data_IF_196533881765
#
_entry.id   IF_196533881765
#
_cell.length_a   1.000
_cell.length_b   1.000
_cell.length_c   1.000
_cell.angle_alpha   90.00
_cell.angle_beta   90.00
_cell.angle_gamma   90.00
#
_symmetry.space_group_name_H-M   'P 1'
#
loop_
_entity.id
_entity.type
_entity.pdbx_description
1 polymer ?
#
# COMPACT_ATOMS: atom_id res chain seq x y z
N UNK A 1 -23.54 -8.82 17.34
CA UNK A 1 -22.31 -8.63 16.82
C UNK A 1 -21.48 -9.69 17.41
N UNK A 2 -20.84 -9.89 16.31
CA UNK A 2 -19.83 -10.89 16.91
C UNK A 2 -18.35 -9.92 16.33
N UNK A 3 -17.45 -9.73 17.71
CA UNK A 3 -16.24 -9.05 17.38
C UNK A 3 -15.79 -10.02 17.20
N UNK A 4 -14.82 -10.40 15.77
CA UNK A 4 -13.93 -11.42 15.75
C UNK A 4 -12.49 -10.65 16.86
N UNK A 5 -12.59 -11.08 17.65
CA UNK A 5 -11.31 -11.43 18.07
C UNK A 5 -10.38 -12.06 17.38
N UNK A 6 -9.64 -10.86 16.52
CA UNK A 6 -8.25 -11.55 15.35
C UNK A 6 -7.72 -12.47 16.96
N UNK A 7 -6.77 -13.33 17.55
CA UNK A 7 -6.63 -14.28 18.61
C UNK A 7 -5.26 -13.98 18.27
N UNK A 8 -5.05 -13.17 19.99
CA UNK A 8 -3.17 -12.73 19.60
C UNK A 8 -1.83 -14.21 19.31
N UNK A 9 -2.84 -15.22 18.83
CA UNK A 9 -1.60 -16.18 18.61
C UNK A 9 -1.41 -16.21 16.85
N UNK A 10 -2.87 -15.19 16.15
CA UNK A 10 -3.21 -15.04 14.69
C UNK A 10 -1.94 -13.92 14.16
N UNK A 11 -2.20 -12.90 15.09
CA UNK A 11 -1.63 -11.50 15.14
C UNK A 11 0.33 -11.74 15.47
N UNK A 12 0.56 -12.70 16.36
CA UNK A 12 2.09 -13.18 16.57
C UNK A 12 2.30 -13.95 15.03
N UNK A 13 1.97 -14.95 14.91
CA UNK A 13 2.47 -15.39 13.33
C UNK A 13 2.16 -14.29 12.23
N UNK A 14 1.70 -13.33 11.86
CA UNK A 14 1.61 -12.60 11.30
C UNK A 14 3.10 -11.83 11.15
N UNK A 15 3.36 -11.23 12.27
CA UNK A 15 4.50 -10.56 13.01
C UNK A 15 5.64 -11.49 12.14
N UNK A 16 5.56 -12.97 12.70
CA UNK A 16 6.49 -13.61 12.55
C UNK A 16 7.26 -14.21 11.08
N UNK A 17 5.91 -14.08 10.50
CA UNK A 17 6.09 -13.92 8.92
C UNK A 17 6.62 -12.76 8.10
N UNK A 18 6.37 -11.59 8.71
CA UNK A 18 7.02 -10.48 8.09
C UNK A 18 8.41 -10.26 8.51
N UNK A 19 8.92 -11.05 9.77
CA UNK A 19 10.08 -10.49 10.35
C UNK A 19 11.27 -11.33 9.28
N UNK A 20 10.62 -12.80 9.24
CA UNK A 20 11.16 -13.64 8.21
C UNK A 20 11.46 -12.89 6.98
N UNK A 21 10.84 -11.68 6.55
CA UNK A 21 11.35 -11.38 5.15
C UNK A 21 10.36 -12.16 4.04
N UNK A 22 10.81 -11.81 2.81
CA UNK A 22 10.35 -12.77 1.26
C UNK A 22 8.66 -12.37 1.11
N UNK A 23 8.32 -11.45 1.52
CA UNK A 23 6.62 -10.79 1.06
C UNK A 23 6.35 -9.67 0.08
N UNK A 24 5.19 -9.57 -0.48
CA UNK A 24 4.62 -8.20 -1.06
C UNK A 24 4.38 -7.90 0.01
N UNK A 25 4.41 -6.63 0.17
CA UNK A 25 3.45 -5.35 1.53
C UNK A 25 2.97 -4.58 0.90
N UNK A 26 1.36 -4.85 0.37
CA UNK A 26 1.09 -3.60 0.00
C UNK A 26 0.22 -2.48 0.76
N UNK A 27 0.40 -1.56 0.71
CA UNK A 27 -0.54 -0.40 1.60
C UNK A 27 -1.22 0.37 0.87
N UNK A 28 -2.54 0.62 1.05
CA UNK A 28 -3.38 1.46 0.55
C UNK A 28 -3.09 2.70 1.19
N UNK A 29 -2.67 4.01 0.19
CA UNK A 29 -2.54 5.27 0.78
C UNK A 29 -3.40 5.75 2.16
N UNK A 30 -2.80 6.17 3.15
CA UNK A 30 -3.78 6.59 4.09
C UNK A 30 -4.61 7.25 4.22
N UNK A 31 -5.80 7.18 5.10
CA UNK A 31 -6.95 8.23 5.15
C UNK A 31 -7.04 9.23 4.19
N UNK A 32 -7.40 9.68 3.06
CA UNK A 32 -7.98 10.78 2.26
C UNK A 32 -9.50 10.82 1.88
N UNK A 33 -10.47 12.21 2.75
CA UNK A 33 -11.25 11.76 2.70
C UNK A 33 -11.95 12.56 1.08
N UNK A 34 -13.38 11.90 0.75
CA UNK A 34 -13.81 12.42 -0.46
C UNK A 34 -13.65 10.92 -0.98
N UNK A 35 -13.72 10.71 -2.43
CA UNK A 35 -13.54 9.74 -4.09
C UNK A 35 -12.90 10.64 -5.10
N UNK A 36 -11.76 9.77 -5.90
CA UNK A 36 -11.85 10.47 -7.09
C UNK A 36 -10.68 11.60 -6.75
N UNK A 37 -10.47 11.58 -7.53
CA UNK A 37 -9.52 13.35 -8.16
C UNK A 37 -10.66 14.21 -8.69
N UNK A 38 -10.22 15.61 -8.40
CA UNK A 38 -10.78 16.50 -9.42
C UNK A 38 -10.43 16.71 -10.60
N UNK A 39 -11.12 17.07 -11.82
CA UNK A 39 -11.19 16.90 -13.15
C UNK A 39 -10.18 17.68 -13.81
N UNK A 40 -9.52 18.81 -12.92
CA UNK A 40 -8.11 19.19 -13.05
C UNK A 40 -7.04 18.58 -12.88
N UNK A 41 -7.07 17.58 -12.70
CA UNK A 41 -6.08 16.29 -11.42
C UNK A 41 -4.78 16.57 -12.71
N UNK A 42 -3.79 16.86 -12.31
CA UNK A 42 -2.54 17.11 -12.33
C UNK A 42 -1.18 16.39 -11.46
N UNK A 43 -0.52 15.24 -12.08
CA UNK A 43 0.36 14.70 -11.20
C UNK A 43 1.07 15.67 -10.69
N UNK A 44 1.45 16.26 -10.76
CA UNK A 44 2.75 17.11 -10.76
C UNK A 44 1.92 18.21 -9.86
N UNK A 45 0.95 18.59 -9.48
CA UNK A 45 0.73 19.69 -8.48
C UNK A 45 -0.36 18.89 -7.25
N UNK A 46 0.46 18.60 -6.38
CA UNK A 46 -1.01 18.19 -5.30
C UNK A 46 -1.76 18.91 -4.94
N UNK A 47 -1.88 20.12 -4.99
CA UNK A 47 -2.89 21.03 -5.07
C UNK A 47 -4.03 20.51 -5.89
N UNK A 48 -4.79 19.81 -7.18
CA UNK A 48 -5.36 19.34 -8.00
C UNK A 48 -5.54 18.14 -7.49
N UNK A 49 -5.06 17.65 -6.31
CA UNK A 49 -5.44 15.91 -5.86
C UNK A 49 -6.07 16.27 -4.74
N UNK A 50 -6.79 15.00 -4.88
CA UNK A 50 -7.48 14.18 -3.42
C UNK A 50 -6.42 14.09 -2.27
N UNK A 51 -6.04 14.74 -1.35
CA UNK A 51 -5.04 14.46 -0.27
C UNK A 51 -5.04 13.90 1.19
N UNK A 52 -4.36 13.38 1.96
CA UNK A 52 -4.79 13.34 3.02
C UNK A 52 -4.77 14.35 3.92
N UNK A 53 -6.06 13.98 5.46
CA UNK A 53 -6.23 14.72 6.39
C UNK A 53 -5.29 14.84 7.05
N UNK A 54 -5.48 15.49 8.26
CA UNK A 54 -4.56 15.28 9.83
C UNK A 54 -4.79 13.67 10.28
N UNK A 55 -5.95 13.34 10.16
CA UNK A 55 -6.69 11.82 10.44
C UNK A 55 -5.69 10.44 9.36
N UNK A 56 -5.15 11.12 8.48
CA UNK A 56 -4.72 10.34 7.26
C UNK A 56 -2.71 10.59 7.81
N UNK A 57 -2.48 11.44 8.38
CA UNK A 57 -1.38 11.37 8.67
C UNK A 57 -0.93 11.04 9.73
N UNK A 58 -1.53 11.07 10.92
CA UNK A 58 -1.61 10.24 11.67
C UNK A 58 -1.70 8.57 11.59
N UNK A 59 -2.52 8.17 10.99
CA UNK A 59 -2.43 6.79 10.36
C UNK A 59 -1.10 6.43 9.65
N UNK A 60 -0.78 7.11 8.55
CA UNK A 60 0.56 6.82 8.25
C UNK A 60 1.49 7.07 9.28
N UNK A 61 1.60 7.66 10.48
CA UNK A 61 2.83 7.60 11.32
C UNK A 61 2.62 5.95 12.27
N UNK A 62 1.36 5.62 12.51
CA UNK A 62 1.00 4.20 12.89
C UNK A 62 0.97 3.04 12.35
N UNK A 63 1.33 3.30 10.67
CA UNK A 63 1.53 2.13 9.98
C UNK A 63 3.16 2.49 10.35
N UNK A 64 4.15 3.35 9.93
CA UNK A 64 5.19 3.21 10.20
C UNK A 64 5.78 2.76 11.23
N UNK A 65 5.24 3.32 12.70
CA UNK A 65 5.47 2.82 14.26
C UNK A 65 5.07 0.99 14.20
N UNK A 66 4.32 0.47 13.49
CA UNK A 66 3.87 -1.01 13.35
C UNK A 66 5.15 -1.54 12.79
N UNK A 67 5.40 -1.33 11.52
CA UNK A 67 6.69 -1.77 11.03
C UNK A 67 7.99 -1.59 11.96
N UNK A 68 8.19 -0.70 12.55
CA UNK A 68 9.47 -0.23 13.45
C UNK A 68 9.20 -0.82 14.48
N UNK A 69 8.29 -0.93 15.54
CA UNK A 69 8.15 -1.35 16.59
C UNK A 69 8.08 -3.12 16.53
N UNK A 70 8.00 -3.97 15.36
CA UNK A 70 7.86 -4.84 15.25
C UNK A 70 9.33 -5.38 14.48
N UNK A 71 10.44 -4.69 14.32
CA UNK A 71 11.34 -4.87 13.45
C UNK A 71 11.17 -5.69 12.36
N UNK A 72 10.20 -5.58 11.43
CA UNK A 72 10.32 -6.02 10.20
C UNK A 72 11.04 -5.41 9.41
N UNK A 73 11.77 -6.40 8.87
CA UNK A 73 12.87 -5.82 7.45
C UNK A 73 12.30 -5.58 5.94
N UNK A 74 12.77 -4.34 5.56
CA UNK A 74 12.34 -4.13 4.49
C UNK A 74 13.16 -3.56 3.84
N UNK A 75 13.44 -4.40 2.39
CA UNK A 75 14.23 -4.19 1.21
C UNK A 75 13.79 -2.63 0.24
N UNK A 76 12.86 -2.28 -0.06
CA UNK A 76 12.43 -1.30 -0.27
C UNK A 76 11.48 -0.72 -0.56
N UNK A 77 10.81 0.66 0.28
CA UNK A 77 9.63 1.48 -0.02
C UNK A 77 9.45 1.81 -1.95
N UNK A 78 7.86 1.46 -2.32
CA UNK A 78 7.99 2.07 -3.81
C UNK A 78 6.38 2.52 -3.63
N UNK A 79 6.38 3.80 -4.32
CA UNK A 79 5.35 4.87 -3.64
C UNK A 79 4.45 4.96 -5.76
N UNK A 80 3.04 4.73 -5.62
CA UNK A 80 2.80 5.79 -7.06
C UNK A 80 3.15 6.94 -6.78
N UNK A 81 2.96 7.70 -8.07
CA UNK A 81 3.12 9.23 -7.90
C UNK A 81 2.42 9.91 -7.59
N UNK A 82 1.16 9.60 -7.08
CA UNK A 82 0.18 10.16 -6.73
C UNK A 82 0.77 10.75 -5.02
N UNK A 83 0.20 12.18 -4.76
CA UNK A 83 1.15 12.69 -3.63
C UNK A 83 0.13 12.49 -2.41
N UNK A 84 -0.96 11.19 -2.19
CA UNK A 84 -1.40 10.82 -1.31
C UNK A 84 -0.35 9.62 -1.26
N UNK A 85 0.07 8.65 -2.18
CA UNK A 85 0.56 7.61 -1.59
C UNK A 85 2.06 8.05 -1.19
N UNK A 86 2.57 9.04 -2.19
CA UNK A 86 3.90 9.69 -1.18
C UNK A 86 3.67 10.22 -0.02
N UNK A 87 2.64 11.07 0.30
CA UNK A 87 3.00 11.21 1.43
C UNK A 87 2.50 10.06 2.81
N UNK A 88 1.90 9.92 2.61
CA UNK A 88 1.67 8.07 3.04
C UNK A 88 2.90 7.21 3.14
N UNK A 89 3.70 7.32 2.38
CA UNK A 89 5.38 6.66 2.17
C UNK A 89 6.51 7.38 2.88
N UNK A 90 6.34 8.83 2.71
CA UNK A 90 7.69 9.60 3.42
C UNK A 90 7.22 9.77 4.84
N UNK A 91 5.73 9.76 5.40
CA UNK A 91 5.35 9.53 6.99
C UNK A 91 5.69 8.23 7.46
N UNK A 92 5.19 7.41 6.50
CA UNK A 92 5.84 5.84 7.49
C UNK A 92 6.94 5.43 6.97
N UNK A 93 7.82 5.80 6.60
CA UNK A 93 9.11 4.97 5.80
C UNK A 93 10.28 5.72 5.32
N UNK A 94 10.24 7.11 5.81
CA UNK A 94 10.64 8.28 5.55
C UNK A 94 11.47 8.12 3.77
N UNK A 95 12.17 6.93 3.36
CA UNK A 95 13.14 7.18 1.77
C UNK A 95 11.62 5.99 1.37
N UNK A 96 11.76 6.95 0.35
CA UNK A 96 10.72 5.71 -0.76
C UNK A 96 11.38 5.85 -2.84
N UNK A 97 10.99 5.31 -3.34
CA UNK A 97 10.91 5.53 -4.67
C UNK A 97 9.64 5.53 -5.33
N UNK A 98 9.25 5.92 -6.36
CA UNK A 98 8.26 5.93 -7.24
C UNK A 98 8.03 5.42 -8.62
N UNK A 99 7.06 4.46 -8.82
CA UNK A 99 6.98 3.72 -9.46
C UNK A 99 5.50 4.00 -10.31
N UNK A 100 5.52 4.30 -11.66
CA UNK A 100 4.36 4.64 -12.36
C UNK A 100 3.53 3.24 -12.62
N UNK A 101 3.65 2.01 -12.10
CA UNK A 101 2.86 0.89 -12.18
C UNK A 101 2.08 0.79 -10.94
N UNK A 102 2.39 1.67 -10.47
CA UNK A 102 1.43 1.82 -8.82
C UNK A 102 0.24 2.78 -8.67
N UNK A 103 0.06 3.82 -10.12
CA UNK A 103 -0.61 4.86 -9.98
C UNK A 103 -2.20 4.40 -10.04
N UNK A 104 -2.89 5.09 -9.90
CA UNK A 104 -4.05 4.76 -10.12
C UNK A 104 -4.85 5.14 -11.22
N UNK A 105 -5.75 3.66 -11.74
CA UNK A 105 -6.65 3.73 -12.96
C UNK A 105 -8.15 3.72 -12.52
N UNK A 106 -8.19 4.48 -11.95
CA UNK A 106 -9.83 4.53 -11.26
C UNK A 106 -10.44 5.10 -11.98
N UNK A 107 -10.00 6.79 -12.28
CA UNK A 107 -10.89 7.90 -13.31
C UNK A 107 -10.68 6.80 -14.68
N UNK A 108 -11.43 6.85 -15.67
CA UNK A 108 -12.06 6.96 -16.58
C UNK A 108 -10.75 7.45 -17.78
N UNK A 109 -9.78 8.37 -17.23
CA UNK A 109 -8.88 8.74 -17.62
C UNK A 109 -7.78 7.87 -18.25
N UNK A 110 -7.22 6.98 -16.88
CA UNK A 110 -6.30 6.61 -16.60
C UNK A 110 -6.71 4.44 -16.52
N UNK A 111 -8.03 4.36 -17.00
CA UNK A 111 -8.60 2.86 -17.03
C UNK A 111 -7.80 1.75 -18.25
N UNK A 112 -7.30 2.61 -19.17
CA UNK A 112 -6.73 2.03 -20.27
C UNK A 112 -5.40 1.48 -19.96
N UNK A 113 -4.87 1.70 -18.36
CA UNK A 113 -3.30 2.05 -18.41
C UNK A 113 -3.12 0.65 -17.47
N UNK A 114 -4.45 0.12 -17.08
CA UNK A 114 -4.51 -1.43 -16.19
C UNK A 114 -3.85 -2.60 -16.37
N UNK A 115 -3.80 -2.84 -17.86
CA UNK A 115 -3.63 -4.02 -18.07
C UNK A 115 -1.69 -3.70 -18.22
N UNK A 116 -1.19 -2.77 -18.83
CA UNK A 116 0.03 -2.53 -18.90
C UNK A 116 0.84 -2.40 -17.12
N UNK A 117 -0.15 -1.64 -16.39
CA UNK A 117 0.65 -1.67 -14.98
C UNK A 117 0.43 -2.87 -14.46
N UNK A 118 -0.36 -3.73 -14.47
CA UNK A 118 -0.12 -5.13 -13.91
C UNK A 118 0.94 -5.83 -14.72
N UNK A 119 1.08 -5.78 -15.53
CA UNK A 119 1.94 -6.35 -16.23
C UNK A 119 3.84 -5.71 -15.82
N UNK A 120 3.78 -4.70 -15.60
CA UNK A 120 5.22 -4.06 -15.26
C UNK A 120 5.23 -4.24 -13.51
N UNK A 121 4.33 -3.91 -12.70
CA UNK A 121 4.14 -4.58 -11.59
C UNK A 121 4.31 -6.43 -11.54
N UNK A 122 3.82 -6.84 -12.07
CA UNK A 122 3.96 -8.54 -12.07
C UNK A 122 6.11 -9.06 -12.56
N UNK A 123 6.29 -7.83 -13.62
CA UNK A 123 7.94 -8.20 -13.89
C UNK A 123 8.90 -7.77 -13.18
N UNK A 124 8.11 -6.73 -12.74
CA UNK A 124 9.19 -5.81 -11.50
C UNK A 124 9.14 -7.08 -10.45
N UNK A 125 8.11 -7.71 -9.69
CA UNK A 125 8.53 -8.45 -8.77
C UNK A 125 9.02 -9.79 -8.90
N UNK A 126 9.53 -10.39 -10.69
CA UNK A 126 9.74 -11.24 -10.40
C UNK A 126 11.81 -11.09 -10.53
N UNK A 127 12.27 -9.78 -10.94
CA UNK A 127 13.02 -9.59 -10.84
C UNK A 127 13.83 -9.16 -9.63
N UNK A 128 12.65 -9.01 -8.51
CA UNK A 128 13.47 -8.93 -7.10
C UNK A 128 13.66 -10.28 -6.18
N UNK A 129 14.79 -10.25 -5.69
CA UNK A 129 15.25 -11.36 -4.69
C UNK A 129 14.17 -12.17 -3.97
N UNK A 130 13.42 -11.15 -3.32
CA UNK A 130 12.75 -11.70 -2.00
C UNK A 130 13.50 -12.08 -0.98
N UNK A 131 14.46 -11.43 -0.31
CA UNK A 131 15.51 -11.77 1.00
C UNK A 131 14.48 -10.79 2.16
N UNK A 132 14.34 -9.78 1.76
CA UNK A 132 13.55 -8.68 2.84
C UNK A 132 11.85 -7.96 2.03
N UNK A 133 11.31 -8.03 2.73
CA UNK A 133 10.17 -7.80 2.50
C UNK A 133 10.15 -6.44 1.61
N UNK A 134 9.02 -6.23 0.75
CA UNK A 134 8.89 -5.31 -0.37
C UNK A 134 7.47 -4.33 -0.19
N UNK A 135 7.61 -3.46 0.07
CA UNK A 135 6.41 -2.78 0.28
C UNK A 135 5.84 -1.97 -0.53
N UNK A 136 4.84 -1.65 -0.90
CA UNK A 136 4.22 -1.07 -2.19
C UNK A 136 2.81 -0.52 -1.72
N UNK A 137 3.04 1.11 -1.80
CA UNK A 137 1.95 2.11 -1.83
C UNK A 137 1.45 2.58 -2.73
N UNK A 138 0.23 2.48 -2.47
CA UNK A 138 -0.86 2.70 -3.47
C UNK A 138 -1.94 2.58 -3.56
N UNK A 139 -3.13 2.52 -4.54
CA UNK A 139 -4.30 2.51 -4.82
C UNK A 139 -5.29 1.29 -4.23
N UNK A 140 -6.25 1.53 -3.56
CA UNK A 140 -7.39 0.63 -4.01
C UNK A 140 -7.58 -0.46 -5.29
N UNK A 141 -7.82 0.38 -6.33
CA UNK A 141 -7.91 -0.04 -7.53
C UNK A 141 -6.62 -1.23 -8.11
N UNK A 142 -5.37 -0.80 -7.75
CA UNK A 142 -4.36 -1.44 -7.81
C UNK A 142 -4.06 -2.61 -6.94
N UNK A 143 -4.93 -2.87 -5.92
CA UNK A 143 -4.57 -4.36 -4.84
C UNK A 143 -5.66 -4.55 -5.14
N UNK A 144 -6.79 -4.32 -5.68
CA UNK A 144 -8.01 -4.52 -5.60
C UNK A 144 -7.53 -5.91 -7.34
N UNK A 145 -7.18 -5.35 -7.85
CA UNK A 145 -6.51 -5.89 -9.35
C UNK A 145 -5.86 -6.74 -9.26
N UNK A 146 -4.51 -6.53 -8.52
CA UNK A 146 -3.64 -7.21 -7.93
C UNK A 146 -3.76 -8.42 -6.99
N UNK A 147 -4.75 -8.53 -6.09
CA UNK A 147 -5.16 -9.51 -5.00
C UNK A 147 -6.58 -10.07 -5.05
N UNK A 148 -7.14 -9.30 -5.82
CA UNK A 148 -8.68 -9.94 -5.56
C UNK A 148 -8.97 -9.83 -4.19
N UNK A 149 -8.69 -7.98 -3.52
CA UNK A 149 -9.11 -7.83 -2.55
C UNK A 149 -8.98 -7.00 -2.23
N UNK A 150 -10.40 -5.76 -1.66
CA UNK A 150 -10.87 -4.69 -1.04
C UNK A 150 -10.41 -4.00 0.22
N UNK A 151 -9.19 -3.52 -0.35
CA UNK A 151 -8.86 -3.18 1.14
C UNK A 151 -8.98 -1.76 1.47
N UNK A 152 -9.47 -1.35 3.08
CA UNK A 152 -9.51 -0.15 3.42
C UNK A 152 -8.87 0.54 3.52
N UNK A 153 -8.47 2.22 4.03
CA UNK A 153 -7.56 2.88 4.06
C UNK A 153 -6.35 2.71 4.98
N UNK A 154 -5.21 2.79 4.51
CA UNK A 154 -4.19 2.37 4.89
C UNK A 154 -3.76 0.92 5.61
N UNK A 155 -4.86 -0.04 5.17
CA UNK A 155 -4.38 -1.45 5.39
C UNK A 155 -3.57 -1.81 4.69
N UNK A 156 -2.70 -2.63 5.46
CA UNK A 156 -1.61 -3.11 5.30
C UNK A 156 -2.03 -4.53 4.68
N UNK A 157 -1.61 -5.41 3.68
CA UNK A 157 -1.87 -6.56 3.00
C UNK A 157 -0.75 -7.18 2.67
N UNK A 158 -0.45 -8.44 2.97
CA UNK A 158 0.52 -9.20 2.94
C UNK A 158 0.42 -10.40 1.99
N UNK A 159 0.91 -10.66 0.68
CA UNK A 159 1.04 -11.29 -0.31
C UNK A 159 2.43 -12.16 0.11
N UNK A 160 2.28 -13.32 -1.35
CA UNK A 160 3.44 -14.17 -1.49
C UNK A 160 4.01 -13.47 -2.55
N UNK A 161 5.15 -13.78 -3.39
CA UNK A 161 5.30 -13.78 -4.62
C UNK A 161 4.53 -14.13 -6.08
N UNK A 162 3.48 -14.81 -5.53
CA UNK A 162 2.76 -15.61 -6.88
C UNK A 162 1.38 -14.18 -6.65
N UNK A 163 1.46 -13.55 -5.76
CA UNK A 163 0.38 -12.64 -5.65
C UNK A 163 -0.60 -13.01 -4.95
N UNK A 164 -0.27 -14.26 -4.40
CA UNK A 164 -1.64 -14.36 -3.57
C UNK A 164 -1.78 -14.13 -2.27
N UNK A 165 -2.78 -13.53 -1.88
CA UNK A 165 -3.03 -12.34 -0.54
C UNK A 165 -2.92 -14.23 0.98
N UNK A 166 -1.96 -13.48 1.82
CA UNK A 166 -1.92 -14.27 2.73
C UNK A 166 -2.87 -13.70 4.51
N UNK A 167 -2.39 -12.51 4.52
CA UNK A 167 -3.02 -12.13 5.55
C UNK A 167 -3.06 -10.25 5.62
N UNK A 168 -4.27 -9.91 6.23
CA UNK A 168 -3.62 -8.06 6.58
C UNK A 168 -3.98 -7.66 7.80
N UNK A 169 -3.72 -6.26 7.90
CA UNK A 169 -3.57 -5.77 9.09
C UNK A 169 -4.77 -4.51 8.85
N UNK A 170 -5.61 -3.90 9.64
CA UNK A 170 -6.45 -2.81 9.22
C UNK A 170 -5.52 -1.86 10.74
N UNK A 171 -5.45 -0.76 10.23
CA UNK A 171 -5.02 0.02 11.17
C UNK A 171 -6.03 1.73 11.14
N UNK A 172 -6.03 1.73 12.36
CA UNK A 172 -7.00 3.00 12.57
C UNK A 172 -7.03 4.67 12.50
N UNK A 173 -7.70 5.46 12.03
CA UNK A 173 -6.88 6.78 11.34
C UNK A 173 -8.46 7.43 12.82
#
# INVERSE_FOLDING_TARGET
ALTIEINADTEKEIINNLQKGGNLIFIRHAYAPGNGDPENFDINNCETQRNLNQSGRLQSKKIGNFFKENEIPIKLVISSEWCRCKETALIAFKNYETENFLNSFYSAKFAKNRKMQMKKLKDYVKSWNGDKNLVLVTHYVVISEALNYAPSSGEIVIADKNFKKLNSIEIDY
#
